data_IF_907300952997
#
_entry.id   IF_907300952997
#
_cell.length_a   1.000
_cell.length_b   1.000
_cell.length_c   1.000
_cell.angle_alpha   90.00
_cell.angle_beta   90.00
_cell.angle_gamma   90.00
#
_symmetry.space_group_name_H-M   'P 1'
#
loop_
_entity.id
_entity.type
_entity.pdbx_description
1 polymer ?
#
# COMPACT_ATOMS: atom_id res chain seq x y z
N UNK A 1 -10.35 -9.37 0.10
CA UNK A 1 -11.22 -9.60 1.34
C UNK A 1 -11.78 -8.10 0.72
N UNK A 2 -13.40 -8.04 0.62
CA UNK A 2 -14.12 -6.86 0.45
C UNK A 2 -13.75 -5.77 2.21
N UNK A 3 -13.04 -5.05 1.77
CA UNK A 3 -12.49 -4.20 2.83
C UNK A 3 -13.63 -3.55 4.13
N UNK A 4 -15.26 -3.28 3.80
CA UNK A 4 -16.17 -2.73 4.25
C UNK A 4 -15.66 -1.47 4.93
N UNK A 5 -16.07 -1.44 6.41
CA UNK A 5 -16.08 0.01 6.94
C UNK A 5 -14.53 -0.36 7.42
N UNK A 6 -13.93 1.15 7.53
CA UNK A 6 -12.88 1.36 7.51
C UNK A 6 -11.90 1.04 8.73
N UNK A 7 -12.82 1.44 9.64
CA UNK A 7 -12.90 0.81 10.86
C UNK A 7 -11.94 -0.11 11.10
N UNK A 8 -12.47 -1.26 10.56
CA UNK A 8 -11.47 -2.70 9.98
C UNK A 8 -10.14 -2.85 9.45
N UNK A 9 -9.59 -1.79 9.01
CA UNK A 9 -8.35 -1.65 8.11
C UNK A 9 -7.46 -1.74 8.77
N UNK A 10 -7.01 -1.43 10.43
CA UNK A 10 -6.18 -1.75 11.46
C UNK A 10 -5.92 -3.08 11.62
N UNK A 11 -6.95 -3.62 11.42
CA UNK A 11 -7.30 -5.02 12.63
C UNK A 11 -7.33 -6.04 11.01
N UNK A 12 -7.37 -5.87 9.83
CA UNK A 12 -7.12 -6.74 8.82
C UNK A 12 -5.69 -6.48 8.81
N UNK A 13 -4.72 -5.68 8.91
CA UNK A 13 -3.43 -5.20 8.75
C UNK A 13 -2.95 -6.28 9.62
N UNK A 14 -3.26 -5.71 10.99
CA UNK A 14 -2.49 -6.78 12.19
C UNK A 14 -2.70 -8.65 11.81
N UNK A 15 -3.82 -8.84 11.02
CA UNK A 15 -4.68 -10.25 10.63
C UNK A 15 -3.44 -10.56 9.55
N UNK A 16 -3.24 -10.12 8.54
CA UNK A 16 -2.03 -10.13 7.84
C UNK A 16 -1.63 -10.41 8.14
N UNK A 17 -0.73 -9.60 9.18
CA UNK A 17 0.78 -9.55 9.94
C UNK A 17 0.65 -11.10 10.39
N UNK A 18 -0.25 -11.60 11.23
CA UNK A 18 -0.09 -12.91 12.10
C UNK A 18 0.00 -13.84 10.92
N UNK A 19 -0.79 -13.76 9.89
CA UNK A 19 -1.10 -14.84 8.88
C UNK A 19 0.25 -15.30 8.25
N UNK A 20 1.17 -14.27 7.80
CA UNK A 20 2.33 -14.11 7.27
C UNK A 20 3.13 -14.38 8.39
N UNK A 21 3.15 -14.26 9.08
CA UNK A 21 4.40 -14.70 10.45
C UNK A 21 3.95 -16.24 10.59
N UNK A 22 2.82 -16.63 10.67
CA UNK A 22 2.31 -17.88 11.32
C UNK A 22 2.13 -18.77 10.60
N UNK A 23 1.40 -18.76 9.25
CA UNK A 23 1.46 -19.70 8.29
C UNK A 23 2.73 -19.82 7.22
N UNK A 24 3.43 -18.51 6.93
CA UNK A 24 4.45 -18.72 6.12
C UNK A 24 5.74 -18.20 6.41
N UNK A 25 5.65 -18.49 7.82
CA UNK A 25 7.17 -18.23 8.76
C UNK A 25 7.64 -16.86 8.01
N UNK A 26 7.00 -16.18 7.74
CA UNK A 26 7.65 -14.21 7.04
C UNK A 26 7.82 -13.63 8.94
N UNK A 27 9.34 -12.99 8.37
CA UNK A 27 9.45 -11.98 9.57
C UNK A 27 8.21 -11.17 10.00
N UNK A 28 7.82 -10.46 8.99
CA UNK A 28 6.62 -9.61 8.77
C UNK A 28 5.50 -9.65 7.75
N UNK A 29 4.41 -9.27 8.19
CA UNK A 29 3.97 -8.80 7.24
C UNK A 29 4.48 -8.86 5.18
N UNK A 30 3.72 -9.12 4.38
CA UNK A 30 4.75 -8.87 3.37
C UNK A 30 4.86 -7.75 2.44
N UNK A 31 4.55 -6.52 2.76
CA UNK A 31 4.16 -4.98 2.10
C UNK A 31 5.09 -4.33 3.13
N UNK A 32 5.53 -3.36 2.23
CA UNK A 32 6.12 -2.22 2.94
C UNK A 32 5.38 -0.62 3.64
N UNK A 33 4.56 -0.73 2.89
CA UNK A 33 3.48 0.60 3.42
C UNK A 33 2.00 -0.14 2.82
N UNK A 34 0.88 -0.08 3.68
CA UNK A 34 -0.98 -0.27 3.19
C UNK A 34 -1.46 0.93 3.41
N UNK A 35 -2.37 1.04 2.43
CA UNK A 35 -3.70 2.08 2.61
C UNK A 35 -4.91 1.67 2.77
N UNK A 36 -5.84 2.57 3.16
CA UNK A 36 -6.97 2.03 3.50
C UNK A 36 -7.87 2.73 2.87
N UNK A 37 -9.12 2.68 2.79
CA UNK A 37 -10.20 3.19 2.24
C UNK A 37 -10.28 5.07 2.39
N UNK A 38 -9.95 5.74 3.36
CA UNK A 38 -9.78 6.92 4.06
C UNK A 38 -8.15 7.38 3.37
N UNK A 39 -7.35 6.79 2.68
CA UNK A 39 -6.25 6.88 2.52
C UNK A 39 -4.75 7.14 3.78
N UNK A 40 -5.44 6.90 4.72
CA UNK A 40 -4.39 6.49 5.63
C UNK A 40 -3.33 5.20 5.26
N UNK A 41 -2.07 6.08 5.87
CA UNK A 41 -0.79 5.57 5.59
C UNK A 41 -0.23 4.32 6.17
N UNK A 42 0.07 3.33 6.42
CA UNK A 42 0.49 2.52 7.54
C UNK A 42 2.10 2.14 7.00
N UNK A 43 2.48 1.68 7.98
CA UNK A 43 4.14 1.30 7.81
C UNK A 43 3.81 0.31 8.22
N UNK A 44 3.99 -0.84 7.95
CA UNK A 44 4.69 -2.36 7.63
C UNK A 44 5.82 -2.95 7.74
N UNK A 45 6.45 -3.36 7.01
CA UNK A 45 8.14 -3.68 6.74
C UNK A 45 9.26 -3.25 6.27
N UNK A 46 9.67 -3.22 7.59
CA UNK A 46 11.01 -1.83 6.83
C UNK A 46 11.47 -1.90 5.61
N UNK A 47 11.79 -1.20 4.85
CA UNK A 47 12.15 -1.20 3.54
C UNK A 47 13.75 -1.42 3.67
N UNK A 48 14.42 -1.59 4.27
CA UNK A 48 15.71 -2.19 4.17
C UNK A 48 15.78 -3.74 4.43
N UNK A 49 14.73 -4.46 3.76
CA UNK A 49 14.25 -6.08 3.63
C UNK A 49 13.42 -6.03 2.30
N UNK A 50 13.49 -6.99 1.63
CA UNK A 50 12.68 -7.27 0.75
C UNK A 50 11.50 -7.76 1.19
N UNK A 51 10.50 -7.06 0.04
CA UNK A 51 9.34 -7.58 0.66
C UNK A 51 8.63 -8.93 0.27
N UNK A 52 7.49 -9.64 0.50
CA UNK A 52 7.09 -11.02 -0.54
C UNK A 52 5.36 -10.60 -1.18
N UNK A 53 5.39 -11.77 -1.61
CA UNK A 53 3.95 -11.61 -2.40
C UNK A 53 3.73 -12.86 -2.13
N UNK A 54 4.00 -14.14 -2.03
CA UNK A 54 3.64 -15.60 -1.83
C UNK A 54 3.80 -16.25 -3.52
N UNK A 55 3.90 -15.57 -4.21
CA UNK A 55 4.67 -16.02 -5.50
C UNK A 55 6.00 -15.83 -5.85
N UNK A 56 6.34 -16.64 -7.31
CA UNK A 56 7.99 -16.48 -7.61
C UNK A 56 8.82 -15.35 -8.08
N UNK A 57 7.90 -14.77 -7.94
CA UNK A 57 8.22 -13.09 -8.21
C UNK A 57 9.38 -12.38 -7.24
N UNK A 58 10.53 -12.05 -7.86
CA UNK A 58 12.14 -11.53 -6.97
C UNK A 58 11.42 -10.44 -6.43
N UNK A 59 11.23 -9.70 -5.67
CA UNK A 59 11.04 -8.41 -4.85
C UNK A 59 11.76 -7.64 -4.60
N UNK A 60 13.00 -8.02 -4.84
CA UNK A 60 14.95 -7.48 -4.63
C UNK A 60 14.71 -5.76 -5.20
N UNK A 61 14.42 -5.15 -4.60
CA UNK A 61 14.57 -3.95 -5.15
C UNK A 61 13.28 -2.87 -5.11
N UNK A 62 12.15 -3.85 -5.00
CA UNK A 62 10.18 -3.38 -5.19
C UNK A 62 10.42 -2.67 -3.89
N UNK A 63 9.30 -1.17 -4.12
CA UNK A 63 8.72 -1.28 -2.93
C UNK A 63 7.40 -1.42 -3.27
N UNK A 64 6.82 -2.43 -2.38
CA UNK A 64 5.15 -2.77 -2.20
C UNK A 64 4.91 -2.45 -1.38
N UNK A 65 2.91 -1.39 -1.92
CA UNK A 65 2.15 -0.98 -1.38
C UNK A 65 0.88 -2.10 -1.60
N UNK A 66 0.44 -2.08 -0.68
CA UNK A 66 -0.98 -2.77 -0.32
C UNK A 66 -2.17 -1.60 -0.28
N UNK A 67 -2.98 -1.53 -1.19
CA UNK A 67 -4.38 -0.44 -0.94
C UNK A 67 -5.10 -2.14 -0.39
N UNK A 68 -5.95 -1.72 0.55
CA UNK A 68 -6.78 -2.55 1.29
C UNK A 68 -8.36 -2.12 0.30
N UNK A 69 -8.58 -3.90 0.28
CA UNK A 69 -9.79 -4.11 -0.82
C UNK A 69 -9.59 -5.12 -1.30
N UNK A 70 -10.87 -5.36 -2.18
CA UNK A 70 -11.35 -6.02 -3.75
C UNK A 70 -11.97 -5.83 -4.23
N UNK A 71 -10.57 -5.55 -5.08
CA UNK A 71 -10.92 -4.48 -6.45
C UNK A 71 -11.18 -5.34 -7.66
N UNK A 72 -11.87 -6.01 -7.79
CA UNK A 72 -12.53 -7.25 -8.42
C UNK A 72 -13.94 -6.68 -7.97
N UNK A 73 -14.25 -6.21 -6.88
CA UNK A 73 -15.57 -6.29 -6.77
C UNK A 73 -16.26 -4.62 -6.63
N UNK A 74 -15.00 -3.95 -5.53
CA UNK A 74 -15.12 -2.60 -5.51
C UNK A 74 -14.26 -1.47 -6.15
N UNK A 75 -14.64 -0.47 -6.03
CA UNK A 75 -14.58 1.01 -6.92
C UNK A 75 -13.12 0.88 -6.36
N UNK A 76 -11.92 1.95 -6.07
CA UNK A 76 -11.10 2.91 -5.35
C UNK A 76 -11.28 3.80 -5.48
N UNK A 77 -11.52 4.44 -4.08
CA UNK A 77 -12.07 5.93 -3.62
C UNK A 77 -11.03 6.56 -3.79
N UNK A 78 -11.27 7.90 -4.11
CA UNK A 78 -10.13 9.02 -4.42
C UNK A 78 -8.87 9.03 -3.32
N UNK A 79 -9.25 9.08 -2.34
CA UNK A 79 -8.43 9.36 -0.97
C UNK A 79 -7.69 8.19 -0.79
N UNK A 80 -8.00 6.79 -1.21
CA UNK A 80 -7.13 5.92 -1.04
C UNK A 80 -6.14 6.38 -2.22
N UNK A 81 -6.43 6.61 -3.52
CA UNK A 81 -5.22 6.79 -5.00
C UNK A 81 -4.91 7.68 -4.30
N UNK A 82 -5.46 8.67 -3.47
CA UNK A 82 -4.08 9.59 -3.06
C UNK A 82 -3.07 9.72 -2.06
N UNK A 83 -3.36 8.55 -1.47
CA UNK A 83 -3.02 7.83 0.01
C UNK A 83 -1.57 6.86 -0.70
N UNK A 84 -2.05 6.41 -2.29
CA UNK A 84 -1.18 5.67 -2.57
C UNK A 84 -0.15 6.05 -3.51
N UNK A 85 -0.66 7.35 -4.09
CA UNK A 85 0.39 8.43 -5.04
C UNK A 85 1.19 8.53 -3.92
N UNK A 86 0.72 9.23 -2.77
CA UNK A 86 1.31 9.86 -1.91
C UNK A 86 2.84 8.75 -1.35
N UNK A 87 2.54 7.12 -1.27
CA UNK A 87 3.25 6.57 -0.83
C UNK A 87 4.49 6.27 -1.78
N UNK A 88 3.99 6.22 -3.28
CA UNK A 88 4.94 6.15 -4.18
C UNK A 88 5.45 7.63 -4.67
N UNK A 89 5.10 8.40 -4.50
CA UNK A 89 6.11 9.90 -4.18
C UNK A 89 6.95 9.61 -3.34
N UNK A 90 6.78 9.09 -2.46
CA UNK A 90 7.78 9.08 -1.04
C UNK A 90 8.83 8.20 -1.03
N UNK A 91 8.31 7.03 -1.73
CA UNK A 91 9.08 6.18 -2.42
C UNK A 91 10.36 6.52 -3.23
N UNK A 92 9.56 7.06 -4.41
CA UNK A 92 10.30 7.46 -5.64
C UNK A 92 11.50 9.00 -5.09
N UNK A 93 11.74 9.39 -3.86
CA UNK A 93 11.85 10.72 -3.27
C UNK A 93 12.98 9.92 -2.85
N UNK A 94 12.70 8.67 -1.67
CA UNK A 94 13.69 8.28 -0.54
C UNK A 94 14.88 7.37 -1.20
N UNK A 95 14.30 6.33 -2.48
CA UNK A 95 14.95 4.93 -2.61
C UNK A 95 15.01 5.29 -4.08
N UNK A 96 14.60 6.68 -5.28
CA UNK A 96 15.63 6.64 -6.36
C UNK A 96 14.61 5.49 -7.10
N UNK A 97 13.19 5.29 -6.52
CA UNK A 97 12.45 4.48 -7.90
C UNK A 97 11.62 5.08 -8.59
N UNK A 98 12.30 4.87 -9.99
CA UNK A 98 11.38 5.69 -11.15
C UNK A 98 10.20 5.26 -11.17
N UNK A 99 9.16 6.41 -11.51
CA UNK A 99 7.46 6.06 -11.65
C UNK A 99 7.61 5.57 -12.47
N UNK A 100 8.50 5.40 -13.59
CA UNK A 100 8.30 4.55 -15.00
C UNK A 100 7.64 2.94 -14.75
N UNK A 101 8.36 2.53 -13.44
CA UNK A 101 8.83 1.24 -12.83
C UNK A 101 7.52 0.76 -11.96
N UNK A 102 6.45 1.34 -11.86
CA UNK A 102 5.26 1.14 -11.40
C UNK A 102 4.30 0.23 -12.38
N UNK A 103 4.32 -0.85 -11.09
CA UNK A 103 4.04 -2.01 -11.63
C UNK A 103 2.13 -2.42 -10.90
N UNK A 104 1.51 -3.26 -11.64
CA UNK A 104 0.54 -4.30 -10.89
C UNK A 104 1.14 -5.42 -10.44
N UNK A 105 0.58 -6.36 -9.33
CA UNK A 105 1.35 -7.31 -8.95
C UNK A 105 1.18 -8.43 -10.28
N UNK A 106 -0.13 -8.64 -11.18
CA UNK A 106 -0.55 -9.11 -12.36
C UNK A 106 0.70 -8.92 -13.21
N UNK A 107 1.16 -8.24 -13.29
CA UNK A 107 2.17 -7.84 -14.52
C UNK A 107 3.72 -8.72 -14.47
N UNK A 108 4.01 -9.39 -13.15
CA UNK A 108 4.69 -9.81 -12.55
C UNK A 108 4.67 -11.30 -12.03
N UNK A 109 3.49 -11.21 -11.89
CA UNK A 109 2.97 -12.90 -11.43
C UNK A 109 1.79 -13.73 -12.21
N UNK A 110 1.32 -14.89 -11.99
CA UNK A 110 0.30 -15.32 -12.04
C UNK A 110 -0.66 -15.11 -11.19
N UNK A 111 -1.20 -13.90 -11.10
CA UNK A 111 -2.51 -13.55 -10.22
C UNK A 111 -3.19 -12.61 -10.73
N UNK A 112 -4.96 -12.39 -10.13
CA UNK A 112 -5.55 -10.98 -10.27
C UNK A 112 -5.20 -10.52 -9.89
N UNK A 113 -4.40 -10.09 -8.64
CA UNK A 113 -4.02 -8.82 -8.04
C UNK A 113 -3.11 -8.21 -8.81
N UNK A 114 -3.33 -6.74 -8.67
CA UNK A 114 -4.61 -5.78 -7.68
C UNK A 114 -6.07 -5.95 -7.90
N UNK A 115 -6.70 -6.85 -8.71
CA UNK A 115 -7.92 -6.66 -9.08
C UNK A 115 -8.29 -5.50 -10.03
N UNK A 116 -9.61 -6.09 -11.39
CA UNK A 116 -9.70 -5.14 -12.36
C UNK A 116 -9.49 -3.52 -11.92
N UNK A 117 -10.27 -2.80 -10.98
CA UNK A 117 -10.74 -1.44 -10.72
C UNK A 117 -9.40 -0.56 -9.98
N UNK A 118 -8.52 -1.21 -9.44
CA UNK A 118 -7.57 -0.66 -9.46
C UNK A 118 -6.62 -0.75 -10.26
N UNK A 119 -6.17 -1.83 -10.85
CA UNK A 119 -5.20 -1.82 -12.48
C UNK A 119 -5.93 -1.28 -13.66
N UNK A 120 -7.34 -0.60 -13.59
CA UNK A 120 -7.41 0.25 -14.86
C UNK A 120 -6.44 1.70 -14.12
N UNK A 121 -6.49 2.02 -12.80
CA UNK A 121 -5.74 3.14 -13.05
C UNK A 121 -4.11 3.23 -12.85
N UNK A 122 -3.94 1.77 -13.22
CA UNK A 122 -2.38 1.65 -13.27
C UNK A 122 -2.11 1.75 -15.05
N UNK A 123 -2.91 0.77 -15.42
CA UNK A 123 -3.14 0.82 -16.95
C UNK A 123 -3.14 1.66 -18.05
N UNK A 124 -4.37 2.82 -17.54
CA UNK A 124 -4.74 3.90 -17.56
C UNK A 124 -3.49 5.30 -17.73
N UNK A 125 -2.36 4.87 -16.50
CA UNK A 125 -1.80 5.71 -16.22
C UNK A 125 -2.02 7.11 -15.24
N UNK A 126 -2.99 6.61 -14.68
CA UNK A 126 -3.88 7.39 -13.80
C UNK A 126 -2.98 7.51 -12.06
N UNK A 127 -2.67 6.76 -11.65
CA UNK A 127 -1.68 6.76 -11.05
C UNK A 127 -0.26 6.93 -11.06
N UNK A 128 0.08 6.83 -11.98
CA UNK A 128 1.51 7.67 -12.08
C UNK A 128 1.33 8.95 -12.46
N UNK A 129 0.61 9.53 -13.19
CA UNK A 129 0.55 10.99 -13.19
C UNK A 129 0.32 11.64 -12.33
N UNK A 130 -0.59 10.98 -11.25
CA UNK A 130 -0.72 11.66 -9.69
C UNK A 130 0.59 11.46 -8.81
N UNK A 131 1.50 10.52 -8.77
CA UNK A 131 2.89 10.70 -8.67
C UNK A 131 3.43 11.56 -9.33
N UNK A 132 3.72 11.62 -10.70
CA UNK A 132 4.77 12.46 -11.03
C UNK A 132 4.08 14.04 -10.39
N UNK A 133 2.77 14.53 -10.19
CA UNK A 133 2.37 15.69 -10.08
C UNK A 133 2.71 16.09 -8.57
N UNK A 134 2.77 15.09 -7.72
CA UNK A 134 3.49 15.16 -6.30
C UNK A 134 4.94 15.75 -6.22
N UNK A 135 5.56 15.00 -7.11
CA UNK A 135 7.12 15.13 -7.44
C UNK A 135 7.35 16.30 -7.90
N UNK A 136 6.58 16.27 -8.96
CA UNK A 136 6.99 18.47 -9.83
C UNK A 136 6.35 19.28 -8.74
N UNK A 137 5.39 19.08 -8.22
CA UNK A 137 5.17 20.27 -6.65
C UNK A 137 5.99 20.27 -6.22
N UNK A 138 6.78 19.97 -5.76
CA UNK A 138 8.05 19.52 -4.58
C UNK A 138 8.18 18.32 -3.51
N UNK A 139 7.27 17.72 -4.07
CA UNK A 139 7.26 16.03 -3.14
C UNK A 139 6.62 15.70 -2.03
N UNK A 140 6.44 14.99 -1.52
CA UNK A 140 5.90 14.72 -0.46
C UNK A 140 6.82 14.25 0.94
N UNK A 141 6.17 14.94 2.24
CA UNK A 141 6.11 14.94 3.30
C UNK A 141 5.46 14.11 4.04
N UNK A 142 5.88 12.50 4.10
CA UNK A 142 4.93 11.62 4.99
C UNK A 142 6.02 11.53 6.25
N UNK A 143 5.45 11.85 7.26
CA UNK A 143 6.02 12.16 8.59
C UNK A 143 5.62 10.44 9.49
N UNK A 144 6.81 9.85 9.73
CA UNK A 144 6.44 8.84 10.74
C UNK A 144 6.24 8.94 11.95
N UNK A 145 4.82 8.17 12.67
CA UNK A 145 4.23 8.90 13.75
C UNK A 145 4.93 7.26 14.80
N UNK A 146 4.74 7.65 15.66
CA UNK A 146 5.51 6.35 16.69
C UNK A 146 5.05 6.46 18.16
N UNK A 147 4.77 5.35 18.89
CA UNK A 147 4.85 5.51 20.46
C UNK A 147 2.98 6.07 20.64
N UNK A 148 2.55 6.80 21.82
CA UNK A 148 1.27 7.31 21.93
C UNK A 148 0.61 7.91 20.70
N UNK A 149 1.20 8.66 20.01
CA UNK A 149 0.91 9.42 18.89
C UNK A 149 -0.02 8.75 17.65
N UNK A 150 1.24 7.89 17.36
CA UNK A 150 0.91 6.56 16.42
C UNK A 150 -0.51 5.89 17.36
N UNK A 151 -0.46 5.45 18.13
CA UNK A 151 -1.75 4.77 18.78
C UNK A 151 -3.22 5.53 18.84
N UNK A 152 -3.05 6.53 18.97
CA UNK A 152 -4.22 7.82 19.09
C UNK A 152 -4.38 7.91 17.79
N UNK A 153 -3.82 8.12 16.85
CA UNK A 153 -4.62 7.97 15.15
C UNK A 153 -4.98 6.31 14.95
N UNK A 154 -4.62 5.37 15.48
CA UNK A 154 -5.39 4.17 15.08
C UNK A 154 -6.27 3.93 15.40
N UNK A 155 -6.78 4.25 17.22
CA UNK A 155 -7.41 4.73 17.77
C UNK A 155 -8.60 4.95 17.21
N UNK A 156 -8.44 6.41 16.66
CA UNK A 156 -9.39 7.31 16.04
C UNK A 156 -9.62 6.65 14.86
N UNK A 157 -9.10 6.08 14.04
CA UNK A 157 -9.14 5.28 12.95
C UNK A 157 -10.57 4.14 13.27
N UNK A 158 -10.11 3.43 14.05
CA UNK A 158 -10.73 2.13 14.65
C UNK A 158 -12.28 2.60 15.08
N UNK A 159 -12.41 4.06 15.87
CA UNK A 159 -13.25 5.07 16.51
C UNK A 159 -14.49 5.40 14.86
N UNK A 160 -13.45 5.18 13.64
CA UNK A 160 -14.62 5.64 12.85
C UNK A 160 -14.30 7.40 11.78
N UNK A 161 -12.73 7.88 12.63
CA UNK A 161 -12.20 9.03 12.08
C UNK A 161 -11.86 8.88 11.19
#
# INVERSE_FOLDING_TARGET
MVLGDNRNAPSHLRQDQRYHQDQHGWIDIAYHVGVDRNGNIYELRSTGLAGDTATDYDTTGHFLVLCEGDFDRESVPEAQLAGAARAFAWAAQNFRVATTTLAGHRDLAATSCPGANLYAHLSSGDLKRRIDDLLSAGGVDLQRFCGPDAAARVAAIEAGN
#
